data_IF_324059638724
#
_entry.id   IF_324059638724
#
_cell.length_a   1.000
_cell.length_b   1.000
_cell.length_c   1.000
_cell.angle_alpha   90.00
_cell.angle_beta   90.00
_cell.angle_gamma   90.00
#
_symmetry.space_group_name_H-M   'P 1'
#
loop_
_entity.id
_entity.type
_entity.pdbx_description
1 polymer ?
#
# COMPACT_ATOMS: atom_id res chain seq x y z
N UNK A 1 -21.54 -17.48 -4.00
CA UNK A 1 -21.99 -16.33 -4.93
C UNK A 1 -21.53 -14.98 -3.58
N UNK A 2 -20.74 -14.15 -4.67
CA UNK A 2 -19.85 -13.12 -3.55
C UNK A 2 -21.41 -11.95 -3.43
N UNK A 3 -21.46 -11.10 -2.36
CA UNK A 3 -21.92 -9.94 -2.42
C UNK A 3 -21.11 -8.47 -2.85
N UNK A 4 -21.71 -7.65 -3.21
CA UNK A 4 -21.62 -6.55 -3.55
C UNK A 4 -19.97 -6.12 -2.74
N UNK A 5 -19.74 -5.72 -1.49
CA UNK A 5 -19.11 -5.69 -0.85
C UNK A 5 -18.01 -6.84 -1.03
N UNK A 6 -18.09 -7.83 -0.94
CA UNK A 6 -16.94 -8.97 -1.06
C UNK A 6 -16.36 -9.00 -2.18
N UNK A 7 -17.21 -8.14 -3.42
CA UNK A 7 -16.56 -7.72 -4.47
C UNK A 7 -15.89 -6.50 -4.70
N UNK A 8 -16.22 -5.78 -3.97
CA UNK A 8 -15.57 -4.41 -4.25
C UNK A 8 -14.20 -4.44 -2.61
N UNK A 9 -14.30 -5.62 -1.95
CA UNK A 9 -13.29 -6.01 -1.04
C UNK A 9 -12.05 -6.44 -1.78
N UNK A 10 -12.66 -6.97 -2.69
CA UNK A 10 -11.63 -7.79 -3.41
C UNK A 10 -10.71 -7.53 -4.61
N UNK A 11 -11.42 -6.51 -4.96
CA UNK A 11 -11.02 -5.02 -6.04
C UNK A 11 -10.19 -4.53 -5.48
N UNK A 12 -10.32 -4.04 -4.21
CA UNK A 12 -9.16 -3.21 -3.27
C UNK A 12 -8.24 -4.13 -2.80
N UNK A 13 -8.54 -4.96 -2.33
CA UNK A 13 -6.99 -5.87 -2.43
C UNK A 13 -5.96 -5.84 -3.40
N UNK A 14 -6.37 -6.67 -4.45
CA UNK A 14 -6.26 -6.65 -5.83
C UNK A 14 -5.56 -5.12 -6.02
N UNK A 15 -6.08 -4.13 -6.51
CA UNK A 15 -5.28 -3.21 -6.03
C UNK A 15 -4.50 -2.40 -5.43
N UNK A 16 -4.42 -2.62 -4.25
CA UNK A 16 -3.90 -2.72 -3.34
C UNK A 16 -2.44 -3.29 -3.89
N UNK A 17 -2.36 -4.08 -3.69
CA UNK A 17 -0.95 -5.13 -4.01
C UNK A 17 -0.61 -4.94 -5.53
N UNK A 18 -0.89 -4.44 -6.21
CA UNK A 18 -0.42 -3.67 -7.45
C UNK A 18 0.38 -2.80 -7.67
N UNK A 19 -0.58 -1.86 -6.71
CA UNK A 19 0.29 -0.40 -6.24
C UNK A 19 1.46 -0.89 -5.70
N UNK A 20 1.10 -1.14 -4.68
CA UNK A 20 2.60 -1.57 -3.86
C UNK A 20 3.41 -2.23 -4.32
N UNK A 21 3.48 -3.35 -4.75
CA UNK A 21 4.52 -4.01 -5.74
C UNK A 21 5.34 -3.06 -6.86
N UNK A 22 4.38 -2.23 -7.21
CA UNK A 22 5.19 -1.43 -8.45
C UNK A 22 5.79 -0.65 -7.72
N UNK A 23 6.60 -0.74 -6.37
CA UNK A 23 7.67 0.28 -6.14
C UNK A 23 7.40 1.66 -6.55
N UNK A 24 6.21 2.13 -6.76
CA UNK A 24 6.17 3.25 -7.92
C UNK A 24 4.93 4.25 -6.62
N UNK A 25 5.23 5.34 -6.36
CA UNK A 25 4.86 6.12 -4.82
C UNK A 25 3.37 6.88 -5.98
N UNK A 26 3.52 7.60 -7.32
CA UNK A 26 2.45 8.03 -7.97
C UNK A 26 1.52 6.80 -8.48
N UNK A 27 1.98 5.88 -8.47
CA UNK A 27 0.53 4.51 -8.62
C UNK A 27 0.38 4.33 -7.28
N UNK A 28 0.69 4.36 -6.36
CA UNK A 28 0.23 4.03 -4.91
C UNK A 28 -0.91 4.97 -4.49
N UNK A 29 -0.51 6.74 -4.79
CA UNK A 29 -1.54 7.68 -4.60
C UNK A 29 -2.29 7.68 -5.93
N UNK A 30 -2.07 7.21 -6.75
CA UNK A 30 -3.96 7.14 -8.07
C UNK A 30 -4.53 6.03 -6.78
N UNK A 31 -4.24 4.78 -6.46
CA UNK A 31 -4.74 3.75 -5.81
C UNK A 31 -5.40 4.80 -4.46
N UNK A 32 -4.44 5.31 -3.58
CA UNK A 32 -5.13 5.94 -2.23
C UNK A 32 -6.36 6.81 -2.51
N UNK A 33 -6.32 7.73 -4.05
CA UNK A 33 -7.38 8.63 -4.11
C UNK A 33 -8.62 8.08 -4.69
N UNK A 34 -8.28 7.43 -5.26
CA UNK A 34 -9.60 6.44 -6.06
C UNK A 34 -10.06 5.86 -4.94
N UNK A 35 -9.97 5.05 -3.90
CA UNK A 35 -10.77 4.56 -2.65
C UNK A 35 -10.77 5.15 -1.15
N UNK A 36 -10.81 6.56 -1.48
CA UNK A 36 -10.42 7.47 -0.69
C UNK A 36 -12.01 8.37 -1.10
N UNK A 37 -11.91 8.19 -2.12
CA UNK A 37 -13.22 8.90 -3.21
C UNK A 37 -14.39 7.96 -2.75
N UNK A 38 -14.00 6.73 -2.83
CA UNK A 38 -15.09 5.79 -2.44
C UNK A 38 -15.50 5.58 -1.34
N UNK A 39 -14.89 6.06 -0.20
CA UNK A 39 -15.74 6.44 1.23
C UNK A 39 -14.31 4.59 1.76
N UNK A 40 -13.76 4.02 1.37
CA UNK A 40 -13.08 3.07 1.87
C UNK A 40 -12.03 3.28 2.38
N UNK A 41 -11.20 4.21 2.52
CA UNK A 41 -10.11 4.60 2.62
C UNK A 41 -9.59 6.38 3.22
N UNK A 42 -9.58 6.00 4.79
CA UNK A 42 -9.18 7.55 5.81
C UNK A 42 -9.16 9.08 4.01
N UNK A 43 -10.12 9.86 4.21
CA UNK A 43 -9.74 11.10 3.62
C UNK A 43 -8.39 11.97 4.04
N UNK A 44 -7.79 11.77 5.48
CA UNK A 44 -6.71 12.21 5.71
C UNK A 44 -5.05 11.41 5.57
N UNK A 45 -5.60 9.99 4.81
CA UNK A 45 -4.38 9.43 3.95
C UNK A 45 -4.13 10.27 2.83
N UNK A 46 -4.76 11.12 1.74
CA UNK A 46 -4.46 11.90 0.94
C UNK A 46 -3.68 13.56 1.35
N UNK A 47 -3.62 13.64 2.57
CA UNK A 47 -2.98 14.72 3.15
C UNK A 47 -1.52 14.00 3.99
N UNK A 48 -1.37 12.78 3.55
CA UNK A 48 -0.09 12.35 4.15
C UNK A 48 1.14 12.99 3.53
N UNK A 49 2.54 13.12 4.19
CA UNK A 49 3.47 13.22 3.12
C UNK A 49 3.94 12.71 2.64
N UNK A 50 5.04 12.51 0.93
CA UNK A 50 5.59 11.47 0.36
C UNK A 50 6.02 10.37 1.48
N UNK A 51 6.97 10.87 1.94
CA UNK A 51 8.18 9.89 2.58
C UNK A 51 7.11 8.99 4.02
N UNK A 52 6.06 9.52 4.47
CA UNK A 52 4.93 8.47 5.35
C UNK A 52 3.88 7.86 4.10
N UNK A 53 3.73 7.91 3.01
CA UNK A 53 2.84 7.44 2.33
C UNK A 53 4.19 5.75 1.82
N UNK A 54 5.13 6.84 1.05
CA UNK A 54 6.21 5.77 0.64
C UNK A 54 6.51 4.51 1.96
N UNK A 55 6.37 4.96 3.02
CA UNK A 55 6.60 4.02 4.36
C UNK A 55 5.76 2.88 4.67
N UNK A 56 4.20 3.98 4.40
CA UNK A 56 3.14 2.64 4.50
C UNK A 56 2.98 1.79 3.17
N UNK A 57 3.28 2.22 1.99
CA UNK A 57 3.78 1.20 0.79
C UNK A 57 4.18 0.45 1.25
N UNK A 58 5.48 0.63 1.65
CA UNK A 58 6.61 -0.42 1.95
C UNK A 58 6.07 -1.56 2.99
N UNK A 59 5.43 -0.74 4.35
CA UNK A 59 5.27 -1.53 5.29
C UNK A 59 4.08 -2.48 4.73
N UNK A 60 2.89 -2.48 3.81
CA UNK A 60 2.48 -3.52 3.31
C UNK A 60 2.69 -4.44 2.69
N UNK A 61 3.85 -3.80 1.73
CA UNK A 61 4.78 -5.15 1.23
C UNK A 61 5.40 -6.40 2.36
N UNK A 62 5.73 -5.50 3.53
CA UNK A 62 6.27 -6.42 4.54
C UNK A 62 5.18 -7.08 4.96
N UNK A 63 3.78 -7.04 5.08
CA UNK A 63 2.84 -7.70 5.32
C UNK A 63 2.36 -8.90 4.28
N UNK A 64 2.84 -8.79 3.20
CA UNK A 64 2.18 -9.41 2.43
C UNK A 64 2.80 -11.02 2.26
N UNK A 65 2.07 -12.02 2.38
CA UNK A 65 2.64 -13.19 2.38
C UNK A 65 3.82 -13.78 1.01
N UNK A 66 2.80 -13.39 0.12
CA UNK A 66 3.25 -13.89 -1.13
C UNK A 66 4.14 -12.75 -1.96
N UNK A 67 4.65 -11.80 -1.66
CA UNK A 67 5.37 -10.60 -1.61
C UNK A 67 6.75 -11.00 -2.38
N UNK A 68 7.50 -10.86 -3.66
CA UNK A 68 8.36 -11.37 -4.09
C UNK A 68 9.62 -10.69 -3.31
N UNK A 69 10.60 -11.58 -3.00
CA UNK A 69 11.95 -11.45 -1.90
C UNK A 69 12.10 -10.10 -1.92
N UNK A 70 12.84 -9.86 -3.55
CA UNK A 70 13.49 -8.68 -3.99
C UNK A 70 12.54 -7.13 -3.59
N UNK A 71 11.27 -7.68 -3.46
CA UNK A 71 10.54 -6.71 -2.96
C UNK A 71 10.42 -5.98 -1.44
N UNK A 72 10.52 -7.16 -0.94
CA UNK A 72 10.58 -7.71 0.71
C UNK A 72 11.85 -7.04 0.93
N UNK A 73 13.05 -7.42 0.01
CA UNK A 73 14.38 -6.44 0.74
C UNK A 73 14.44 -4.93 0.42
N UNK A 74 13.72 -4.60 -1.17
CA UNK A 74 13.89 -2.92 -1.30
C UNK A 74 12.76 -2.19 0.23
N UNK A 75 11.94 -3.12 0.09
CA UNK A 75 11.07 -2.34 1.53
C UNK A 75 11.53 -2.50 2.49
N UNK A 76 12.32 -3.28 3.42
CA UNK A 76 13.12 -3.38 4.65
C UNK A 76 14.47 -2.38 4.45
N UNK A 77 15.30 -2.22 3.14
CA UNK A 77 16.53 -1.42 3.07
C UNK A 77 16.14 0.33 3.41
N UNK A 78 14.51 0.31 2.96
CA UNK A 78 13.83 1.91 2.59
C UNK A 78 13.65 1.99 4.01
N UNK A 79 13.20 1.13 4.74
CA UNK A 79 12.52 1.82 5.88
C UNK A 79 13.70 1.80 7.34
N UNK A 80 14.38 1.44 7.20
CA UNK A 80 16.22 0.96 7.85
C UNK A 80 16.42 2.35 7.92
N UNK A 81 16.80 3.01 6.18
CA UNK A 81 17.56 3.73 5.72
C UNK A 81 16.71 5.30 6.00
N UNK A 82 15.54 5.06 6.16
CA UNK A 82 14.75 6.42 6.26
C UNK A 82 14.40 6.38 7.90
N UNK A 83 14.82 5.47 8.73
CA UNK A 83 14.89 5.36 10.69
C UNK A 83 13.31 5.16 10.65
N UNK A 84 12.73 4.24 9.87
CA UNK A 84 11.15 3.78 9.80
C UNK A 84 11.64 2.50 10.67
N UNK A 85 10.96 0.85 11.53
CA UNK A 85 11.07 0.38 12.19
C UNK A 85 10.46 -0.78 10.93
N UNK A 86 11.33 -1.63 9.95
CA UNK A 86 10.75 -2.60 9.12
C UNK A 86 10.15 -3.86 9.62
N UNK A 87 9.74 -4.17 10.89
CA UNK A 87 9.24 -5.11 11.49
C UNK A 87 8.04 -4.31 12.75
N UNK A 88 6.64 -4.08 11.87
CA UNK A 88 6.27 -3.93 12.94
C UNK A 88 5.20 -5.02 14.24
#
# INVERSE_FOLDING_TARGET
MYTRSELLLKQYVKERDDAVLSLDLDKFKAFAKKWIDKGILPPLMGLAPDDVLTATMFKIILGLEDAPEDKVEAAKTWLIDNGYRPNI
#
